data_IF_694970656668
#
_entry.id   IF_694970656668
#
_cell.length_a   1.000
_cell.length_b   1.000
_cell.length_c   1.000
_cell.angle_alpha   90.00
_cell.angle_beta   90.00
_cell.angle_gamma   90.00
#
_symmetry.space_group_name_H-M   'P 1'
#
loop_
_entity.id
_entity.type
_entity.pdbx_description
1 polymer ?
#
# COMPACT_ATOMS: atom_id res chain seq x y z
N UNK A 1 14.57 -53.35 -33.70
CA UNK A 1 14.36 -54.67 -32.81
C UNK A 1 15.63 -54.52 -31.33
N UNK A 2 15.03 -54.05 -30.28
CA UNK A 2 14.26 -54.61 -29.29
C UNK A 2 13.93 -53.60 -28.65
N UNK A 3 13.12 -53.23 -28.15
CA UNK A 3 12.21 -52.71 -27.23
C UNK A 3 11.87 -53.25 -25.99
N UNK A 4 12.27 -52.82 -24.80
CA UNK A 4 11.66 -53.41 -23.42
C UNK A 4 11.38 -52.25 -22.37
N UNK A 5 10.35 -51.42 -22.58
CA UNK A 5 9.42 -51.17 -21.57
C UNK A 5 9.29 -51.87 -20.31
N UNK A 6 9.01 -50.95 -18.97
CA UNK A 6 8.21 -51.38 -18.15
C UNK A 6 8.59 -52.03 -16.89
N UNK A 7 8.95 -51.67 -15.34
CA UNK A 7 7.86 -51.23 -14.64
C UNK A 7 8.34 -50.70 -13.49
N UNK A 8 8.25 -50.48 -12.13
CA UNK A 8 6.82 -49.90 -11.76
C UNK A 8 7.24 -49.16 -10.43
N UNK A 9 5.99 -48.20 -10.35
CA UNK A 9 5.75 -47.06 -9.44
C UNK A 9 5.67 -47.53 -7.74
N UNK A 10 6.52 -47.16 -6.89
CA UNK A 10 6.42 -46.88 -5.51
C UNK A 10 6.59 -45.18 -5.17
N UNK A 11 5.57 -44.67 -4.82
CA UNK A 11 5.36 -43.37 -4.55
C UNK A 11 6.00 -43.53 -2.34
N UNK A 12 6.54 -41.89 -2.24
CA UNK A 12 6.99 -41.70 -0.91
C UNK A 12 5.95 -41.60 0.00
N UNK A 13 6.07 -42.89 0.66
CA UNK A 13 4.64 -43.15 1.80
C UNK A 13 5.08 -41.99 3.17
N UNK A 14 4.51 -41.29 3.11
CA UNK A 14 4.49 -40.19 4.07
C UNK A 14 4.77 -40.94 5.44
N UNK A 15 5.76 -40.31 6.15
CA UNK A 15 5.30 -40.21 7.92
C UNK A 15 5.66 -38.61 8.96
N UNK A 16 4.44 -37.83 8.65
CA UNK A 16 4.52 -36.98 9.30
C UNK A 16 5.02 -37.49 11.04
N UNK A 17 5.55 -36.65 11.26
CA UNK A 17 6.48 -36.28 12.73
C UNK A 17 6.22 -34.86 12.74
N UNK A 18 5.03 -34.30 12.81
CA UNK A 18 4.65 -33.13 13.39
C UNK A 18 4.66 -33.10 15.26
N UNK A 19 5.87 -32.62 15.38
CA UNK A 19 5.66 -32.98 16.93
C UNK A 19 5.09 -31.78 17.48
N UNK A 20 3.55 -31.56 18.19
CA UNK A 20 2.64 -30.72 18.44
C UNK A 20 3.14 -30.23 20.16
N UNK A 21 3.44 -28.89 20.57
CA UNK A 21 2.75 -28.82 21.86
C UNK A 21 3.81 -29.12 23.36
N UNK A 22 5.04 -28.89 23.52
CA UNK A 22 4.68 -28.41 25.04
C UNK A 22 5.73 -27.45 25.49
N UNK A 23 5.17 -25.92 25.78
CA UNK A 23 6.27 -24.91 26.02
C UNK A 23 5.46 -23.39 26.26
N UNK A 24 4.53 -23.61 27.51
CA UNK A 24 4.44 -22.40 27.21
C UNK A 24 5.29 -21.13 27.78
N UNK A 25 4.84 -19.97 27.27
CA UNK A 25 5.54 -18.45 27.57
C UNK A 25 4.11 -17.36 27.84
N UNK A 26 3.62 -17.80 28.69
CA UNK A 26 2.50 -16.68 29.36
C UNK A 26 3.23 -15.55 30.15
N UNK A 27 3.81 -14.91 28.91
CA UNK A 27 4.73 -12.99 29.63
C UNK A 27 3.28 -12.34 29.93
N UNK A 28 2.63 -12.79 30.43
CA UNK A 28 1.57 -11.78 31.27
C UNK A 28 3.14 -11.03 31.98
N UNK A 29 3.39 -10.07 31.21
CA UNK A 29 3.79 -8.91 31.88
C UNK A 29 3.22 -7.40 31.38
N UNK A 30 2.26 -6.38 31.48
CA UNK A 30 1.66 -6.08 32.86
C UNK A 30 0.87 -5.04 32.07
N UNK A 31 -0.60 -5.14 33.31
CA UNK A 31 -1.60 -4.22 33.08
C UNK A 31 -1.10 -3.43 34.24
N UNK A 32 -0.38 -2.58 33.62
CA UNK A 32 -0.53 -1.25 35.02
C UNK A 32 0.38 -0.45 34.01
N UNK A 33 -0.13 0.55 34.14
CA UNK A 33 0.57 2.06 34.04
C UNK A 33 0.79 2.70 32.44
N UNK A 34 0.11 2.30 31.43
CA UNK A 34 0.26 2.32 30.07
C UNK A 34 -0.77 3.41 28.91
N UNK A 35 -1.88 3.68 30.11
CA UNK A 35 -3.41 4.41 29.02
C UNK A 35 -3.04 5.64 28.44
N UNK A 36 -1.81 6.67 28.80
CA UNK A 36 -1.44 7.86 28.37
C UNK A 36 -0.34 7.03 27.60
N UNK A 37 0.76 6.59 27.58
CA UNK A 37 1.45 6.52 26.38
C UNK A 37 0.72 5.70 24.95
N UNK A 38 0.09 4.88 25.13
CA UNK A 38 -0.45 4.50 24.10
C UNK A 38 -1.98 5.35 22.95
N UNK A 39 -2.15 6.00 23.68
CA UNK A 39 -2.93 7.11 23.02
C UNK A 39 -1.88 8.51 22.42
N UNK A 40 -1.32 8.85 23.18
CA UNK A 40 0.16 9.32 22.32
C UNK A 40 1.39 9.03 21.54
N UNK A 41 1.56 7.84 21.24
CA UNK A 41 1.61 6.96 20.36
C UNK A 41 1.08 6.57 19.09
N UNK A 42 -0.19 6.34 19.26
CA UNK A 42 -1.26 6.37 18.49
C UNK A 42 -1.20 7.46 17.30
N UNK A 43 -1.27 8.34 18.45
CA UNK A 43 -1.69 10.33 17.47
C UNK A 43 -0.61 10.24 16.68
N UNK A 44 0.65 10.27 17.51
CA UNK A 44 1.78 10.36 16.83
C UNK A 44 2.36 9.41 15.21
N UNK A 45 1.21 8.42 15.54
CA UNK A 45 1.59 7.44 13.98
C UNK A 45 0.60 8.20 13.07
N UNK A 46 -0.32 8.23 13.71
CA UNK A 46 -2.04 9.48 12.25
C UNK A 46 -1.48 10.83 12.00
N UNK A 47 -0.68 11.60 13.27
CA UNK A 47 0.60 12.46 12.40
C UNK A 47 1.16 12.27 11.22
N UNK A 48 2.08 11.57 11.63
CA UNK A 48 3.58 10.71 10.81
C UNK A 48 2.86 10.49 9.58
N UNK A 49 1.73 9.40 9.55
CA UNK A 49 0.85 9.11 8.04
C UNK A 49 0.13 10.18 7.52
N UNK A 50 -0.47 11.27 8.37
CA UNK A 50 -0.94 12.71 7.97
C UNK A 50 0.18 12.90 6.81
N UNK A 51 1.10 13.58 7.26
CA UNK A 51 2.77 14.11 6.86
C UNK A 51 3.03 13.69 5.00
N UNK A 52 2.85 12.41 5.53
CA UNK A 52 3.25 11.10 4.29
C UNK A 52 2.36 11.93 3.10
N UNK A 53 1.07 11.38 3.29
CA UNK A 53 0.15 12.04 2.27
C UNK A 53 0.15 12.97 1.64
N UNK A 54 0.38 14.20 2.78
CA UNK A 54 0.79 15.69 2.00
C UNK A 54 1.77 15.78 1.22
N UNK A 55 3.04 15.08 2.00
CA UNK A 55 4.11 15.21 0.87
C UNK A 55 4.28 14.46 -0.52
N UNK A 56 2.98 13.08 -0.36
CA UNK A 56 2.70 12.40 -1.52
C UNK A 56 2.24 13.21 -2.35
N UNK A 57 0.90 14.25 -2.06
CA UNK A 57 -0.13 15.04 -2.62
C UNK A 57 0.55 15.87 -3.44
N UNK A 58 1.68 16.76 -2.66
CA UNK A 58 2.74 17.79 -2.92
C UNK A 58 3.51 17.13 -4.29
N UNK A 59 4.25 16.13 -4.54
CA UNK A 59 5.02 15.73 -5.54
C UNK A 59 4.03 15.23 -6.70
N UNK A 60 3.28 14.71 -6.58
CA UNK A 60 2.41 14.87 -7.84
C UNK A 60 1.94 15.58 -8.46
N UNK A 61 2.00 17.11 -7.81
CA UNK A 61 2.02 18.59 -8.29
C UNK A 61 2.81 18.67 -9.45
N UNK A 62 2.57 19.42 -10.83
CA UNK A 62 3.77 19.97 -11.59
C UNK A 62 4.68 19.89 -10.80
N UNK A 63 5.83 20.38 -11.30
CA UNK A 63 7.37 20.64 -10.29
C UNK A 63 7.37 21.91 -9.99
N UNK A 64 6.91 23.08 -10.68
CA UNK A 64 6.71 24.71 -10.12
C UNK A 64 6.00 25.07 -8.92
N UNK A 65 5.80 23.27 -7.97
CA UNK A 65 5.21 23.39 -6.74
C UNK A 65 5.97 23.46 -5.32
N UNK A 66 7.02 23.25 -6.19
CA UNK A 66 8.26 22.83 -5.05
C UNK A 66 8.12 23.68 -3.67
N UNK A 67 7.69 25.31 -3.55
CA UNK A 67 7.37 25.43 -2.44
C UNK A 67 6.02 26.27 -2.65
N UNK A 68 5.25 24.54 -2.60
CA UNK A 68 3.55 24.99 -1.68
C UNK A 68 3.95 24.85 -0.13
N UNK A 69 3.29 26.15 0.34
CA UNK A 69 2.08 26.20 1.51
C UNK A 69 1.57 25.31 1.56
N UNK A 70 1.37 24.61 2.83
CA UNK A 70 0.93 23.03 3.38
C UNK A 70 -1.19 23.89 3.28
N UNK A 71 -0.71 25.29 3.44
CA UNK A 71 -2.29 25.96 3.73
C UNK A 71 -3.01 25.97 2.24
N UNK A 72 -2.20 26.06 1.55
CA UNK A 72 -2.64 26.42 -0.07
C UNK A 72 -2.57 24.67 -1.26
N UNK A 73 -1.79 24.08 -0.67
CA UNK A 73 -1.88 22.67 -0.97
C UNK A 73 -3.19 22.14 -1.85
N UNK A 74 -4.16 22.46 -0.94
CA UNK A 74 -5.24 21.61 -1.12
C UNK A 74 -5.96 22.29 -2.50
N UNK A 75 -6.03 23.94 -2.25
CA UNK A 75 -5.88 24.84 -3.44
C UNK A 75 -5.40 24.64 -5.09
N UNK A 76 -4.46 24.76 -4.63
CA UNK A 76 -3.83 24.31 -5.42
C UNK A 76 -4.11 22.66 -6.12
N UNK A 77 -3.76 21.96 -5.51
CA UNK A 77 -4.28 20.66 -6.05
C UNK A 77 -5.96 20.36 -6.77
N UNK A 78 -6.67 21.36 -6.14
CA UNK A 78 -8.28 21.95 -7.16
C UNK A 78 -8.02 22.35 -8.39
N UNK A 79 -7.22 23.31 -8.05
CA UNK A 79 -7.01 24.06 -9.62
C UNK A 79 -6.29 23.09 -10.62
N UNK A 80 -5.44 22.33 -10.06
CA UNK A 80 -4.77 21.29 -10.81
C UNK A 80 -5.57 20.12 -11.17
N UNK A 81 -6.84 19.63 -10.52
CA UNK A 81 -7.91 18.84 -11.71
C UNK A 81 -8.32 19.79 -12.17
N UNK A 82 -9.33 20.79 -12.19
CA UNK A 82 -9.66 21.21 -12.69
C UNK A 82 -8.92 21.54 -14.32
N UNK A 83 -7.98 22.22 -14.16
CA UNK A 83 -6.71 21.96 -15.32
C UNK A 83 -6.75 20.61 -16.20
N UNK A 84 -6.49 19.44 -15.48
CA UNK A 84 -6.73 18.50 -16.45
C UNK A 84 -7.84 17.65 -16.80
N UNK A 85 -8.84 18.02 -16.16
CA UNK A 85 -10.24 17.76 -16.46
C UNK A 85 -10.97 19.12 -17.89
N UNK A 86 -10.09 20.21 -17.83
CA UNK A 86 -10.24 20.85 -18.59
C UNK A 86 -9.52 20.45 -20.53
N UNK A 87 -8.32 19.79 -20.26
CA UNK A 87 -7.65 19.42 -20.99
C UNK A 87 -7.98 18.08 -21.48
N UNK A 88 -8.46 17.46 -20.59
CA UNK A 88 -9.29 15.49 -21.00
C UNK A 88 -10.43 15.80 -21.88
N UNK A 89 -11.30 16.94 -22.02
CA UNK A 89 -12.56 17.51 -22.57
C UNK A 89 -12.10 18.12 -23.52
N UNK A 90 -11.07 18.70 -24.11
CA UNK A 90 -10.44 19.15 -25.18
C UNK A 90 -10.24 17.99 -26.00
N UNK A 91 -8.86 17.36 -25.50
CA UNK A 91 -8.26 15.90 -26.46
C UNK A 91 -10.03 15.22 -26.70
N UNK A 92 -10.77 14.78 -25.87
CA UNK A 92 -12.02 14.16 -26.64
C UNK A 92 -12.95 14.62 -27.42
N UNK A 93 -12.63 16.30 -27.26
CA UNK A 93 -13.71 16.84 -28.26
C UNK A 93 -12.85 16.61 -29.99
N UNK A 94 -10.91 17.01 -29.64
CA UNK A 94 -10.45 16.45 -30.82
C UNK A 94 -10.67 15.34 -31.56
N UNK A 95 -10.08 14.53 -30.49
CA UNK A 95 -10.60 12.84 -31.20
C UNK A 95 -11.68 12.99 -32.03
N UNK A 96 -13.49 12.94 -31.22
CA UNK A 96 -14.31 12.97 -31.80
C UNK A 96 -14.69 13.99 -33.07
N UNK A 97 -13.73 14.94 -32.86
CA UNK A 97 -13.94 15.38 -34.51
C UNK A 97 -12.92 14.87 -35.42
N UNK A 98 -11.69 14.61 -35.26
CA UNK A 98 -10.47 13.60 -35.98
C UNK A 98 -11.74 12.67 -36.08
N UNK A 99 -12.12 12.29 -35.90
CA UNK A 99 -12.74 10.67 -35.82
C UNK A 99 -12.04 9.16 -35.27
N UNK A 100 -11.35 9.89 -34.48
CA UNK A 100 -10.12 8.81 -33.64
C UNK A 100 -10.98 8.40 -32.53
#
# INVERSE_FOLDING_TARGET
MRVRMRSSKRSPRARRKVLVTRGRNIRRQSLSLANESGAAAAAESVRTSIERKLRQLQRMLPAGCAEINMETLFQRTAEHIFLLEAKVRSLQNLSTFCGI
#
